data_IF_927430678823
#
_entry.id   IF_927430678823
#
_cell.length_a   1.000
_cell.length_b   1.000
_cell.length_c   1.000
_cell.angle_alpha   90.00
_cell.angle_beta   90.00
_cell.angle_gamma   90.00
#
_symmetry.space_group_name_H-M   'P 1'
#
loop_
_entity.id
_entity.type
_entity.pdbx_description
1 polymer ?
#
# COMPACT_ATOMS: atom_id res chain seq x y z
N UNK A 1 -4.24 60.22 54.59
CA UNK A 1 -3.94 59.62 56.18
C UNK A 1 -5.05 58.71 56.83
N UNK A 2 -5.77 58.26 56.26
CA UNK A 2 -6.08 56.87 56.55
C UNK A 2 -6.42 55.60 55.80
N UNK A 3 -5.53 54.61 55.72
CA UNK A 3 -5.20 53.77 54.83
C UNK A 3 -5.64 52.24 55.35
N UNK A 4 -6.43 52.55 56.13
CA UNK A 4 -6.62 51.60 57.74
C UNK A 4 -7.16 51.05 57.39
N UNK A 5 -6.11 49.27 57.83
CA UNK A 5 -6.83 47.91 57.95
C UNK A 5 -7.87 47.46 57.13
N UNK A 6 -8.47 47.87 56.18
CA UNK A 6 -9.44 47.57 55.29
C UNK A 6 -9.40 48.15 54.07
N UNK A 7 -10.31 47.17 53.33
CA UNK A 7 -10.40 47.19 51.81
C UNK A 7 -10.72 48.53 50.98
N UNK A 8 -9.08 48.71 50.18
CA UNK A 8 -9.38 50.13 49.13
C UNK A 8 -10.51 49.55 48.18
N UNK A 9 -11.45 50.24 47.83
CA UNK A 9 -11.76 49.84 46.38
C UNK A 9 -10.63 50.63 45.22
N UNK A 10 -10.82 49.91 44.29
CA UNK A 10 -9.66 49.99 43.06
C UNK A 10 -10.00 51.07 42.33
N UNK A 11 -11.59 51.55 42.26
CA UNK A 11 -11.65 52.85 41.02
C UNK A 11 -11.26 54.12 42.05
N UNK A 12 -11.31 54.09 43.16
CA UNK A 12 -10.76 55.17 44.20
C UNK A 12 -9.41 55.65 43.91
N UNK A 13 -8.02 54.79 43.45
CA UNK A 13 -7.03 54.87 43.76
C UNK A 13 -5.79 55.08 41.78
N UNK A 14 -5.15 56.01 42.24
CA UNK A 14 -4.48 56.18 40.55
C UNK A 14 -3.08 55.93 40.97
N UNK A 15 -2.42 54.61 40.53
CA UNK A 15 -1.42 54.22 40.35
C UNK A 15 -0.54 54.21 39.35
N UNK A 16 0.67 54.81 39.25
CA UNK A 16 1.63 54.97 37.85
C UNK A 16 1.71 53.38 37.88
N UNK A 17 2.63 52.95 38.78
CA UNK A 17 3.51 51.60 39.21
C UNK A 17 3.14 51.15 40.11
N UNK A 18 2.55 49.29 40.23
CA UNK A 18 2.74 48.52 41.52
C UNK A 18 3.91 47.47 41.45
N UNK A 19 4.34 47.38 42.90
CA UNK A 19 5.52 46.24 42.84
C UNK A 19 5.37 45.69 43.86
N UNK A 20 6.07 44.29 43.94
CA UNK A 20 6.53 43.82 45.34
C UNK A 20 6.65 44.28 46.19
N UNK A 21 7.83 45.42 46.11
CA UNK A 21 8.33 45.87 47.15
C UNK A 21 9.78 45.82 46.60
N UNK A 22 11.06 46.27 47.81
CA UNK A 22 12.25 46.48 47.76
C UNK A 22 13.49 45.30 47.98
N UNK A 23 12.66 44.46 49.31
CA UNK A 23 13.29 42.88 49.17
C UNK A 23 13.09 42.35 49.15
N UNK A 24 13.95 41.31 49.25
CA UNK A 24 13.87 40.11 49.05
C UNK A 24 12.80 39.16 49.92
N UNK A 25 11.56 38.85 49.09
CA UNK A 25 10.55 38.07 50.31
C UNK A 25 9.55 38.93 49.87
N UNK A 26 9.33 40.40 49.76
CA UNK A 26 8.31 41.18 49.32
C UNK A 26 7.54 40.53 48.41
N UNK A 27 6.48 40.78 48.62
CA UNK A 27 5.28 40.13 47.43
C UNK A 27 4.51 41.33 47.63
N UNK A 28 3.47 41.18 46.39
CA UNK A 28 2.62 41.87 45.54
C UNK A 28 1.36 40.79 45.25
N UNK A 29 0.35 40.70 45.34
CA UNK A 29 -0.95 39.64 45.90
C UNK A 29 -2.02 40.67 45.33
N UNK A 30 -2.14 39.70 43.96
CA UNK A 30 -3.71 40.05 43.61
C UNK A 30 -4.46 39.21 43.81
N UNK A 31 -5.61 39.46 44.35
CA UNK A 31 -6.67 38.35 44.87
C UNK A 31 -8.28 38.57 44.59
N UNK A 32 -8.59 37.37 44.68
CA UNK A 32 -10.03 37.26 44.47
C UNK A 32 -10.90 36.85 45.40
N UNK A 33 -12.58 37.66 45.72
CA UNK A 33 -12.83 36.98 46.99
C UNK A 33 -13.49 35.66 46.51
N UNK A 34 -13.48 34.70 46.99
CA UNK A 34 -14.46 33.17 46.65
C UNK A 34 -15.56 33.76 47.65
N UNK A 35 -16.86 33.52 46.88
CA UNK A 35 -17.58 34.18 47.68
C UNK A 35 -18.54 32.80 48.82
N UNK A 36 -18.03 31.88 48.29
CA UNK A 36 -18.47 30.52 48.77
C UNK A 36 -17.73 30.16 50.26
N UNK A 37 -16.39 30.38 49.95
CA UNK A 37 -15.61 29.81 51.23
C UNK A 37 -15.05 31.16 52.15
N UNK A 38 -15.95 32.01 51.93
CA UNK A 38 -15.84 33.90 52.76
C UNK A 38 -14.09 33.94 53.20
N UNK A 39 -13.47 33.69 51.83
CA UNK A 39 -11.88 33.90 51.85
C UNK A 39 -11.56 34.95 50.34
N UNK A 40 -10.07 35.30 51.03
CA UNK A 40 -9.53 35.71 49.68
C UNK A 40 -8.60 34.52 49.30
N UNK A 41 -8.52 34.45 48.22
CA UNK A 41 -8.23 33.37 47.51
C UNK A 41 -6.79 34.75 46.62
N UNK A 42 -5.39 34.11 46.56
CA UNK A 42 -4.95 34.73 45.42
C UNK A 42 -4.64 34.20 44.33
N UNK A 43 -5.01 34.67 43.07
CA UNK A 43 -4.84 34.58 41.64
C UNK A 43 -3.24 34.60 41.38
N UNK A 44 -2.69 35.65 41.54
CA UNK A 44 -1.15 35.59 41.07
C UNK A 44 -0.03 36.56 42.27
N UNK A 45 0.86 36.18 42.38
CA UNK A 45 1.43 36.32 43.78
C UNK A 45 2.70 36.69 43.02
N UNK A 46 3.50 37.54 43.06
CA UNK A 46 4.94 38.75 42.59
C UNK A 46 5.78 38.23 43.65
N UNK A 47 7.12 37.52 43.75
CA UNK A 47 8.06 38.05 44.93
C UNK A 47 9.11 38.26 44.53
N UNK A 48 9.31 39.43 45.15
CA UNK A 48 10.89 40.26 45.23
C UNK A 48 11.62 39.20 45.24
N UNK A 49 12.68 39.47 44.38
CA UNK A 49 13.99 38.19 45.10
C UNK A 49 15.23 38.63 43.83
N UNK A 50 15.75 38.05 43.62
CA UNK A 50 17.09 38.38 42.72
C UNK A 50 16.76 37.98 41.43
N UNK A 51 15.87 36.81 41.14
CA UNK A 51 15.39 36.52 40.70
C UNK A 51 13.86 36.78 40.69
N UNK A 52 12.91 37.44 40.17
CA UNK A 52 11.53 38.17 40.27
C UNK A 52 10.77 36.85 39.82
N UNK A 53 9.75 36.10 40.58
CA UNK A 53 9.04 35.22 40.08
C UNK A 53 7.67 35.77 40.27
N UNK A 54 6.84 35.43 39.59
CA UNK A 54 5.30 35.25 39.55
C UNK A 54 4.61 34.19 39.36
N UNK A 55 3.85 34.00 40.62
CA UNK A 55 3.23 32.41 40.34
C UNK A 55 1.66 32.86 40.47
N UNK A 56 1.27 31.48 39.29
CA UNK A 56 0.03 31.62 39.37
C UNK A 56 -0.56 30.64 40.59
N UNK A 57 -1.46 30.84 41.44
CA UNK A 57 -1.82 30.51 42.64
C UNK A 57 -3.25 29.52 41.89
N UNK A 58 -3.82 29.21 40.92
CA UNK A 58 -5.24 28.85 40.23
C UNK A 58 -4.55 28.51 38.85
N UNK A 59 -5.12 27.04 38.58
CA UNK A 59 -5.51 27.34 37.10
C UNK A 59 -5.83 28.71 36.24
N UNK A 60 -5.24 28.80 35.32
CA UNK A 60 -5.95 29.64 34.20
C UNK A 60 -6.15 28.95 33.23
N UNK A 61 -7.75 29.50 32.70
CA UNK A 61 -8.57 28.79 32.15
C UNK A 61 -9.35 29.81 30.90
N UNK A 62 -9.46 29.41 29.68
CA UNK A 62 -10.43 29.41 29.00
C UNK A 62 -11.63 28.80 28.38
N UNK A 63 -12.77 29.27 28.37
CA UNK A 63 -13.79 28.30 27.97
C UNK A 63 -14.09 26.90 28.63
N UNK A 64 -13.64 26.72 29.71
CA UNK A 64 -13.48 25.62 30.46
C UNK A 64 -12.05 24.73 30.28
N UNK A 65 -11.34 25.16 29.22
CA UNK A 65 -9.77 24.63 28.99
C UNK A 65 -9.03 25.05 30.01
N UNK A 66 -7.95 24.56 30.44
CA UNK A 66 -7.09 24.63 31.18
C UNK A 66 -5.75 25.04 30.39
N UNK A 67 -5.23 26.20 30.44
CA UNK A 67 -4.08 26.51 29.73
C UNK A 67 -2.60 26.96 30.17
N UNK A 68 -2.66 27.02 31.64
CA UNK A 68 -1.83 26.82 32.75
C UNK A 68 -2.21 26.45 34.15
N UNK A 69 -1.40 25.63 34.55
CA UNK A 69 -2.24 25.12 35.90
C UNK A 69 -0.65 25.40 36.70
N UNK A 70 -1.29 25.76 38.24
CA UNK A 70 -0.47 25.82 39.35
C UNK A 70 0.43 24.72 40.15
N UNK A 71 0.38 23.52 39.95
CA UNK A 71 1.45 22.68 39.60
C UNK A 71 2.36 22.30 38.47
N UNK A 72 2.07 23.39 37.82
CA UNK A 72 3.07 23.16 36.04
C UNK A 72 4.34 23.45 36.49
N UNK A 73 5.44 22.61 36.76
CA UNK A 73 6.82 22.97 37.10
C UNK A 73 7.48 23.13 35.73
N UNK A 74 7.17 22.81 34.70
CA UNK A 74 7.35 23.00 33.05
C UNK A 74 6.96 24.21 32.45
N UNK A 75 7.82 24.75 31.45
CA UNK A 75 6.57 25.71 31.12
C UNK A 75 5.58 25.56 29.79
N UNK A 76 4.33 25.21 29.58
CA UNK A 76 3.83 24.80 28.90
C UNK A 76 4.05 25.35 27.20
N UNK A 77 4.36 26.43 27.70
CA UNK A 77 4.79 27.16 25.86
C UNK A 77 6.59 26.73 25.61
N UNK A 78 7.17 25.63 26.42
CA UNK A 78 8.48 25.02 26.21
C UNK A 78 8.27 23.64 25.56
N UNK A 79 7.20 22.62 25.57
CA UNK A 79 6.41 21.85 25.29
C UNK A 79 6.08 21.91 23.47
N UNK A 80 5.65 23.15 23.00
CA UNK A 80 5.85 23.32 22.29
C UNK A 80 6.30 24.03 20.97
N UNK A 81 7.32 24.97 22.06
CA UNK A 81 8.44 25.70 20.62
C UNK A 81 9.50 24.70 21.04
N UNK A 82 10.33 23.67 22.16
CA UNK A 82 11.17 22.21 21.51
C UNK A 82 10.15 21.07 21.04
N UNK A 83 10.07 21.46 19.88
CA UNK A 83 9.43 20.26 19.34
C UNK A 83 9.69 18.84 19.55
N UNK A 84 9.22 18.56 19.95
CA UNK A 84 9.11 16.71 20.51
C UNK A 84 9.27 15.84 19.05
N UNK A 85 10.59 15.44 18.90
CA UNK A 85 10.47 14.37 17.63
C UNK A 85 9.69 13.58 18.23
N UNK A 86 8.16 13.20 18.02
CA UNK A 86 7.35 12.55 18.76
C UNK A 86 7.58 11.30 18.33
N UNK A 87 8.11 10.43 19.26
CA UNK A 87 8.46 9.09 19.24
C UNK A 87 7.87 8.30 19.63
N UNK A 88 6.51 8.42 20.02
CA UNK A 88 5.42 7.80 20.35
C UNK A 88 4.30 8.75 20.45
N UNK A 89 3.48 8.92 19.11
CA UNK A 89 2.01 9.76 19.45
C UNK A 89 0.91 9.02 20.37
N UNK A 90 0.62 9.06 21.48
CA UNK A 90 -0.95 8.20 21.83
C UNK A 90 -1.81 9.54 21.29
N UNK A 91 -2.49 9.39 20.26
CA UNK A 91 -3.18 10.04 19.54
C UNK A 91 -4.61 9.31 20.56
N UNK A 92 -5.06 10.32 21.34
CA UNK A 92 -6.29 10.78 22.15
C UNK A 92 -7.72 9.68 21.96
N UNK A 93 -7.50 9.77 20.46
CA UNK A 93 -8.66 9.28 19.78
C UNK A 93 -8.76 9.21 18.10
N UNK A 94 -8.39 8.01 17.23
CA UNK A 94 -8.95 8.20 15.94
C UNK A 94 -10.47 7.72 15.69
N UNK A 95 -11.60 7.71 16.41
CA UNK A 95 -13.10 7.72 16.14
C UNK A 95 -12.87 8.45 15.01
N UNK A 96 -13.10 10.12 14.66
CA UNK A 96 -12.70 10.89 13.87
C UNK A 96 -12.01 11.17 12.73
N UNK A 97 -10.79 9.89 12.76
CA UNK A 97 -9.84 10.41 11.64
C UNK A 97 -9.99 9.00 10.86
N UNK A 98 -10.15 9.79 9.56
CA UNK A 98 -10.22 8.74 8.02
C UNK A 98 -9.24 8.94 7.86
N UNK A 99 -8.31 7.82 8.01
CA UNK A 99 -7.17 7.95 7.17
C UNK A 99 -7.20 6.80 6.20
N UNK A 100 -6.82 7.40 4.97
CA UNK A 100 -6.65 6.58 3.60
C UNK A 100 -4.60 6.39 3.05
N UNK A 101 -4.26 5.95 2.55
CA UNK A 101 -2.66 5.73 1.99
C UNK A 101 -2.68 6.95 1.14
N UNK A 102 -3.33 7.97 1.25
CA UNK A 102 -2.76 9.39 0.82
C UNK A 102 -2.93 10.32 1.55
N UNK A 103 -3.04 10.14 2.97
CA UNK A 103 -3.30 11.23 3.81
C UNK A 103 -2.49 11.20 4.81
N UNK A 104 -1.69 10.01 4.95
CA UNK A 104 -1.10 9.79 6.59
C UNK A 104 0.46 10.27 6.46
N UNK A 105 1.37 10.74 7.26
CA UNK A 105 2.79 11.39 7.27
C UNK A 105 3.38 10.35 6.91
N UNK A 106 4.26 10.15 5.65
CA UNK A 106 4.99 8.89 5.07
C UNK A 106 4.34 7.81 4.69
N UNK A 107 2.90 8.09 4.41
CA UNK A 107 1.94 6.72 3.38
C UNK A 107 3.28 6.65 1.96
N UNK A 108 3.48 5.60 1.48
CA UNK A 108 3.95 5.65 0.18
C UNK A 108 3.19 6.03 -0.89
N UNK A 109 3.53 6.61 -2.03
CA UNK A 109 2.31 6.37 -3.48
C UNK A 109 2.33 4.57 -3.67
N UNK A 110 1.41 4.26 -4.23
CA UNK A 110 1.13 3.31 -4.30
C UNK A 110 1.71 2.85 -5.50
N UNK A 111 2.25 3.50 -6.45
CA UNK A 111 2.80 3.96 -7.79
C UNK A 111 4.37 3.71 -7.37
N UNK A 112 5.22 3.11 -5.96
CA UNK A 112 6.31 2.47 -5.50
C UNK A 112 5.95 1.05 -5.23
N UNK A 113 4.94 0.40 -5.23
CA UNK A 113 4.75 -1.31 -4.95
C UNK A 113 6.04 -1.63 -6.05
N UNK A 114 7.18 -2.12 -6.04
CA UNK A 114 7.68 -2.97 -6.15
C UNK A 114 7.05 -4.56 -5.24
N UNK A 115 6.48 -5.15 -5.47
CA UNK A 115 5.66 -6.45 -5.15
C UNK A 115 5.87 -7.17 -6.00
N UNK A 116 6.97 -8.27 -5.84
CA UNK A 116 6.77 -9.44 -6.12
C UNK A 116 4.95 -10.31 -6.85
N UNK A 117 4.31 -9.82 -5.59
CA UNK A 117 2.79 -10.47 -6.18
C UNK A 117 1.97 -9.52 -5.34
N UNK A 118 0.98 -9.05 -6.20
CA UNK A 118 -0.44 -7.92 -5.78
C UNK A 118 -1.82 -8.99 -5.88
N UNK A 119 -2.02 -8.97 -4.68
CA UNK A 119 -3.84 -9.52 -4.71
C UNK A 119 -4.75 -8.75 -4.45
N UNK A 120 -5.08 -8.54 -5.35
CA UNK A 120 -6.27 -7.45 -5.47
C UNK A 120 -7.67 -8.31 -5.00
N UNK A 121 -8.30 -8.13 -3.96
CA UNK A 121 -9.45 -8.64 -3.57
C UNK A 121 -10.52 -7.84 -3.49
N UNK A 122 -11.08 -7.40 -4.83
CA UNK A 122 -12.64 -6.68 -5.47
C UNK A 122 -12.81 -7.33 -6.71
N UNK A 123 -13.73 -7.18 -7.25
CA UNK A 123 -14.25 -7.37 -8.27
C UNK A 123 -13.98 -6.99 -9.39
N UNK A 124 -12.99 -7.39 -10.96
CA UNK A 124 -13.29 -7.10 -11.80
C UNK A 124 -12.03 -6.22 -12.27
N UNK A 125 -10.86 -7.41 -12.48
CA UNK A 125 -9.90 -6.17 -13.68
C UNK A 125 -10.63 -6.95 -15.07
N UNK A 126 -11.12 -5.05 -15.13
CA UNK A 126 -11.39 -5.58 -16.75
C UNK A 126 -10.32 -5.56 -17.67
N UNK A 127 -10.28 -6.87 -18.17
CA UNK A 127 -9.34 -7.27 -18.85
C UNK A 127 -9.54 -7.08 -20.58
N UNK A 128 -8.82 -5.54 -20.01
CA UNK A 128 -8.95 -4.56 -21.64
C UNK A 128 -7.19 -4.52 -21.98
N UNK A 129 -6.82 -5.95 -22.69
CA UNK A 129 -5.49 -5.63 -23.42
C UNK A 129 -4.23 -6.95 -23.09
N UNK A 130 -4.86 -7.25 -21.98
CA UNK A 130 -3.91 -8.36 -20.89
C UNK A 130 -4.23 -10.03 -22.18
N UNK A 131 -2.50 -10.42 -21.57
CA UNK A 131 -3.24 -11.98 -22.41
C UNK A 131 -3.05 -12.83 -21.35
N UNK A 132 -4.32 -13.31 -21.44
CA UNK A 132 -4.57 -14.25 -20.03
C UNK A 132 -4.61 -16.00 -20.85
N UNK A 133 -4.86 -16.50 -19.48
CA UNK A 133 -5.14 -17.71 -19.66
C UNK A 133 -6.08 -18.13 -21.04
N UNK A 134 -7.16 -17.61 -20.76
CA UNK A 134 -8.22 -17.98 -21.76
C UNK A 134 -7.58 -17.54 -23.75
N UNK A 135 -6.87 -16.51 -23.86
CA UNK A 135 -6.41 -16.01 -25.10
C UNK A 135 -4.76 -16.29 -25.70
N UNK A 136 -4.24 -17.18 -25.34
CA UNK A 136 -3.28 -17.54 -25.63
C UNK A 136 -3.00 -18.64 -25.92
N UNK A 137 -2.03 -18.72 -26.63
CA UNK A 137 -1.92 -20.26 -27.54
C UNK A 137 -0.64 -21.27 -26.42
N UNK A 138 -1.07 -22.29 -26.03
CA UNK A 138 -1.13 -23.26 -25.02
C UNK A 138 0.30 -24.22 -24.82
N UNK A 139 0.32 -24.79 -26.45
CA UNK A 139 1.05 -25.70 -26.76
C UNK A 139 1.87 -24.94 -28.44
N UNK A 140 2.81 -25.09 -28.20
CA UNK A 140 3.30 -25.01 -30.22
C UNK A 140 4.39 -26.31 -30.06
N UNK A 141 5.26 -26.78 -31.07
CA UNK A 141 6.38 -27.49 -31.42
C UNK A 141 6.64 -27.13 -32.87
N UNK A 142 7.98 -26.82 -33.56
CA UNK A 142 8.48 -26.66 -34.27
C UNK A 142 9.63 -27.35 -34.30
N UNK A 143 9.78 -28.42 -35.67
CA UNK A 143 10.71 -29.71 -35.62
C UNK A 143 10.91 -29.95 -37.51
N UNK A 144 12.31 -30.48 -37.14
CA UNK A 144 12.70 -31.29 -38.43
C UNK A 144 11.85 -32.60 -38.44
N UNK A 145 11.19 -32.50 -39.34
CA UNK A 145 10.85 -34.22 -39.81
C UNK A 145 11.26 -35.39 -40.53
N UNK A 146 12.25 -34.79 -41.49
CA UNK A 146 12.87 -35.26 -41.96
C UNK A 146 14.33 -36.36 -41.28
N UNK A 147 15.01 -35.07 -40.84
CA UNK A 147 16.43 -35.44 -39.89
C UNK A 147 15.92 -35.42 -38.57
N UNK A 148 14.34 -35.68 -38.01
CA UNK A 148 13.68 -35.62 -36.67
C UNK A 148 14.63 -34.79 -36.18
N UNK A 149 14.42 -33.77 -35.67
CA UNK A 149 14.89 -32.84 -34.82
C UNK A 149 14.34 -31.55 -34.45
N UNK A 150 14.21 -31.66 -33.12
CA UNK A 150 13.23 -30.92 -32.30
C UNK A 150 14.16 -29.40 -32.46
N UNK A 151 13.69 -28.80 -33.07
CA UNK A 151 14.04 -27.25 -33.24
C UNK A 151 14.30 -25.79 -32.36
N UNK A 152 12.49 -26.02 -31.42
CA UNK A 152 11.65 -25.14 -30.45
C UNK A 152 10.74 -25.44 -30.10
N UNK A 153 9.61 -25.54 -28.86
CA UNK A 153 9.07 -25.83 -28.51
C UNK A 153 8.19 -24.91 -27.62
N UNK A 154 7.11 -24.96 -27.10
CA UNK A 154 6.55 -24.92 -25.40
C UNK A 154 5.35 -25.90 -24.85
N UNK A 155 5.10 -25.95 -23.94
CA UNK A 155 4.69 -27.61 -23.38
C UNK A 155 4.47 -28.16 -24.16
N UNK A 156 6.11 -28.93 -24.33
CA UNK A 156 5.96 -30.01 -25.08
C UNK A 156 6.72 -31.12 -24.57
N UNK A 157 6.24 -32.15 -24.17
CA UNK A 157 7.02 -33.44 -23.31
C UNK A 157 7.26 -34.11 -24.51
N UNK A 158 7.29 -34.53 -25.38
CA UNK A 158 7.99 -35.06 -26.60
C UNK A 158 7.66 -35.10 -27.63
N UNK A 159 8.07 -35.67 -28.89
CA UNK A 159 7.88 -35.95 -29.96
C UNK A 159 8.26 -36.98 -30.86
N UNK A 160 7.33 -37.86 -31.20
CA UNK A 160 7.81 -39.72 -31.83
C UNK A 160 7.29 -39.42 -33.05
N UNK A 161 7.92 -40.18 -33.89
CA UNK A 161 7.44 -40.56 -35.16
C UNK A 161 7.23 -41.96 -35.37
N UNK A 162 6.32 -41.64 -35.54
CA UNK A 162 4.91 -43.52 -35.74
C UNK A 162 5.11 -43.81 -37.11
N UNK A 163 5.91 -43.45 -37.93
CA UNK A 163 5.92 -44.21 -39.41
C UNK A 163 6.69 -42.27 -39.74
N UNK A 164 6.59 -42.71 -41.41
CA UNK A 164 7.02 -41.72 -42.54
C UNK A 164 5.68 -40.94 -42.67
N UNK A 165 5.74 -39.46 -42.26
CA UNK A 165 4.49 -38.68 -42.50
C UNK A 165 3.87 -38.38 -41.11
N UNK A 166 4.21 -39.41 -40.14
CA UNK A 166 3.10 -39.38 -39.18
C UNK A 166 3.88 -39.17 -37.74
N UNK A 167 3.64 -38.23 -37.13
CA UNK A 167 3.66 -37.91 -35.92
C UNK A 167 3.40 -37.42 -34.85
N UNK A 168 3.62 -37.81 -33.45
CA UNK A 168 2.73 -37.75 -32.36
C UNK A 168 3.62 -36.54 -31.07
N UNK A 169 3.02 -35.47 -31.04
CA UNK A 169 3.11 -34.41 -30.05
C UNK A 169 2.55 -34.53 -28.48
N UNK A 170 3.30 -34.99 -27.63
CA UNK A 170 2.51 -35.10 -26.46
C UNK A 170 3.31 -33.91 -25.79
N UNK A 171 2.39 -33.21 -24.79
CA UNK A 171 2.02 -31.93 -23.97
C UNK A 171 2.71 -32.17 -22.56
N UNK A 172 3.32 -30.98 -21.91
CA UNK A 172 3.95 -31.57 -20.65
C UNK A 172 2.62 -31.04 -19.94
N UNK A 173 1.94 -30.13 -20.37
CA UNK A 173 1.07 -30.18 -19.18
C UNK A 173 -0.40 -30.18 -20.63
N UNK A 174 -1.50 -31.31 -19.92
CA UNK A 174 -2.48 -31.81 -20.80
C UNK A 174 -3.85 -30.63 -20.72
N UNK A 175 -4.50 -30.42 -21.69
CA UNK A 175 -5.56 -29.80 -22.33
C UNK A 175 -6.38 -30.48 -21.63
N UNK A 176 -7.79 -30.11 -20.89
CA UNK A 176 -8.60 -30.16 -19.96
C UNK A 176 -9.19 -31.37 -20.73
N UNK A 177 -9.76 -31.49 -22.05
CA UNK A 177 -10.12 -32.66 -22.92
C UNK A 177 -9.59 -32.73 -24.52
N UNK A 178 -9.92 -33.64 -25.08
CA UNK A 178 -9.45 -33.85 -26.44
C UNK A 178 -10.24 -32.91 -27.41
N UNK A 179 -11.00 -31.67 -26.64
CA UNK A 179 -11.73 -30.66 -27.60
C UNK A 179 -11.31 -29.35 -27.52
N UNK A 180 -9.71 -29.34 -27.56
CA UNK A 180 -8.90 -28.51 -28.00
C UNK A 180 -8.95 -27.86 -29.47
N UNK A 181 -8.02 -26.77 -30.15
CA UNK A 181 -8.15 -26.56 -31.50
C UNK A 181 -6.55 -26.70 -31.71
N UNK A 182 -6.15 -27.26 -32.98
CA UNK A 182 -4.79 -27.63 -33.07
C UNK A 182 -4.75 -27.06 -34.73
N UNK A 183 -3.56 -26.15 -34.68
CA UNK A 183 -3.16 -25.89 -36.59
C UNK A 183 -2.02 -26.71 -36.66
N UNK A 184 -1.52 -27.01 -37.59
CA UNK A 184 -0.17 -27.62 -38.37
C UNK A 184 0.13 -27.05 -39.56
N UNK A 185 1.13 -27.25 -40.13
CA UNK A 185 2.01 -26.91 -41.39
C UNK A 185 3.13 -27.17 -41.57
N UNK A 186 3.28 -27.94 -42.61
CA UNK A 186 4.64 -28.93 -43.02
C UNK A 186 5.21 -27.91 -44.51
N UNK A 187 6.83 -27.36 -44.32
CA UNK A 187 7.20 -27.42 -45.59
C UNK A 187 9.03 -28.52 -45.56
N UNK A 188 8.25 -28.52 -46.97
CA UNK A 188 9.71 -29.37 -47.68
C UNK A 188 10.71 -28.93 -48.77
N UNK A 189 11.33 -27.86 -48.28
CA UNK A 189 12.44 -27.25 -49.29
C UNK A 189 11.99 -26.36 -50.56
N UNK A 190 11.29 -25.63 -50.32
CA UNK A 190 10.10 -24.17 -50.73
C UNK A 190 9.17 -24.75 -51.44
N UNK A 191 8.60 -26.03 -50.97
CA UNK A 191 7.06 -26.76 -51.53
C UNK A 191 6.37 -26.81 -49.61
N UNK A 192 4.97 -25.87 -50.02
CA UNK A 192 4.21 -26.27 -49.09
C UNK A 192 3.97 -27.93 -49.02
N UNK A 193 3.60 -27.95 -47.45
CA UNK A 193 3.12 -29.61 -47.14
C UNK A 193 1.85 -29.27 -46.24
N UNK A 194 0.87 -30.14 -46.73
CA UNK A 194 -0.56 -30.08 -45.96
C UNK A 194 -0.10 -31.31 -44.56
N UNK A 195 0.05 -30.39 -43.60
CA UNK A 195 0.08 -31.47 -42.20
C UNK A 195 -1.69 -31.00 -41.74
N UNK A 196 -1.81 -32.03 -41.08
CA UNK A 196 -3.29 -32.43 -40.69
C UNK A 196 -3.28 -32.90 -39.51
N UNK A 197 -4.53 -32.94 -38.47
CA UNK A 197 -4.17 -33.30 -37.64
C UNK A 197 -4.86 -34.92 -37.46
N UNK A 198 -3.93 -36.07 -37.16
CA UNK A 198 -4.15 -37.51 -37.63
C UNK A 198 -5.28 -37.71 -36.70
N UNK A 199 -6.47 -38.62 -37.28
CA UNK A 199 -7.60 -38.82 -36.55
C UNK A 199 -7.44 -39.89 -35.31
N UNK A 200 -6.14 -40.78 -34.87
CA UNK A 200 -5.89 -41.55 -34.02
C UNK A 200 -5.72 -41.32 -32.75
N UNK A 201 -4.72 -40.13 -32.79
CA UNK A 201 -4.39 -40.01 -31.36
C UNK A 201 -4.66 -38.29 -31.36
N UNK A 202 -6.32 -37.94 -30.56
CA UNK A 202 -6.24 -36.69 -30.20
C UNK A 202 -7.28 -36.75 -29.05
N UNK A 203 -6.50 -36.19 -27.75
CA UNK A 203 -6.07 -36.56 -26.63
C UNK A 203 -5.81 -35.30 -25.86
N UNK A 204 -6.13 -35.18 -24.37
CA UNK A 204 -5.89 -33.99 -23.52
C UNK A 204 -4.27 -34.08 -23.54
N UNK A 205 -3.84 -34.80 -23.70
CA UNK A 205 -1.88 -34.69 -22.90
C UNK A 205 -1.19 -35.18 -24.48
N UNK A 206 -2.38 -35.26 -25.74
CA UNK A 206 -1.31 -35.54 -27.19
C UNK A 206 -2.30 -35.15 -28.46
N UNK A 207 -1.65 -34.79 -29.77
CA UNK A 207 -1.84 -34.88 -30.92
C UNK A 207 -0.97 -35.36 -31.80
N UNK A 208 -1.46 -36.64 -32.91
CA UNK A 208 -0.92 -36.94 -33.55
C UNK A 208 -1.24 -35.95 -35.04
N UNK A 209 -0.39 -35.84 -35.91
CA UNK A 209 -0.37 -34.88 -37.24
C UNK A 209 0.44 -35.91 -38.44
N UNK A 210 -0.41 -35.81 -39.23
CA UNK A 210 0.04 -36.50 -40.52
C UNK A 210 0.02 -35.55 -41.84
N UNK A 211 1.63 -35.41 -42.13
CA UNK A 211 2.14 -34.67 -43.13
C UNK A 211 2.25 -35.69 -44.51
N UNK A 212 1.22 -34.67 -45.45
CA UNK A 212 1.61 -35.22 -46.50
C UNK A 212 1.58 -34.33 -47.90
N UNK A 213 2.44 -34.90 -48.89
CA UNK A 213 2.62 -34.01 -50.21
C UNK A 213 1.21 -33.76 -50.56
N UNK A 214 1.16 -32.57 -52.03
CA UNK A 214 -0.05 -32.91 -52.41
C UNK A 214 -0.69 -33.78 -53.78
N UNK A 215 0.15 -35.28 -53.55
CA UNK A 215 -0.08 -36.09 -54.11
C UNK A 215 -0.48 -37.26 -53.10
N UNK A 216 -0.80 -36.71 -51.43
CA UNK A 216 -1.31 -37.30 -50.64
C UNK A 216 -0.17 -38.70 -50.24
N UNK A 217 0.99 -38.57 -50.58
CA UNK A 217 1.87 -39.45 -50.24
C UNK A 217 2.08 -38.95 -49.32
N UNK A 218 1.98 -39.82 -47.75
CA UNK A 218 2.80 -39.41 -46.66
C UNK A 218 4.38 -38.93 -46.81
N UNK A 219 5.07 -38.04 -46.45
CA UNK A 219 6.31 -37.43 -46.30
C UNK A 219 6.58 -37.03 -45.22
N UNK A 220 7.99 -36.78 -44.67
CA UNK A 220 8.47 -36.44 -43.44
C UNK A 220 8.86 -35.02 -43.97
N UNK A 221 8.23 -33.80 -43.53
CA UNK A 221 8.21 -32.40 -43.91
C UNK A 221 10.27 -31.68 -43.34
N UNK A 222 11.08 -30.96 -43.95
CA UNK A 222 11.68 -30.26 -43.13
C UNK A 222 11.60 -29.64 -42.34
N UNK A 223 10.56 -28.90 -42.07
CA UNK A 223 9.85 -27.81 -41.10
C UNK A 223 8.60 -28.52 -41.23
N UNK A 224 7.79 -28.49 -39.78
CA UNK A 224 6.78 -29.09 -38.98
C UNK A 224 6.54 -27.98 -38.26
N UNK A 225 5.55 -27.41 -38.37
CA UNK A 225 5.06 -26.70 -37.03
C UNK A 225 3.61 -26.99 -36.38
N UNK A 226 3.44 -26.91 -35.36
CA UNK A 226 2.20 -27.27 -34.49
C UNK A 226 1.54 -26.41 -33.58
N UNK A 227 0.58 -25.62 -33.77
CA UNK A 227 -0.55 -24.79 -32.69
C UNK A 227 -1.24 -24.96 -31.69
N UNK A 228 -1.68 -25.28 -30.89
CA UNK A 228 -2.10 -25.98 -29.86
C UNK A 228 -2.87 -25.14 -28.92
N UNK A 229 -4.53 -24.64 -28.95
CA UNK A 229 -5.76 -23.62 -28.10
C UNK A 229 -6.16 -24.05 -27.63
N UNK A 230 -6.48 -23.88 -26.27
CA UNK A 230 -8.00 -24.35 -25.34
C UNK A 230 -7.61 -24.31 -23.74
N UNK A 231 -8.46 -24.73 -23.35
CA UNK A 231 -7.93 -24.74 -21.78
C UNK A 231 -7.21 -25.65 -21.00
N UNK A 232 -6.12 -25.50 -20.30
CA UNK A 232 -5.53 -26.48 -19.89
C UNK A 232 -6.05 -27.35 -18.57
N UNK A 233 -5.66 -28.10 -17.70
CA UNK A 233 -6.19 -28.90 -16.57
C UNK A 233 -4.87 -28.94 -15.44
#
# INVERSE_FOLDING_TARGET
DDLGTGDIRWKDTWFETLSSGLTAGDTLKLRGRDVNGAAYVDILTITSNNTVTADLHSSVTHDSNTILTDASTASALTSFGASPTIVTPTIASFVSATHNHSNAAGAGDLTDIQATSVTLTGTTQTDVDTLVKGNIVKGWANFDGDAFGQNDDFNVSGIAQDGTGLFTVSWDTDFASADYAVACSGDRNDAVESCVVGGVVYAAGSVQIDCQTAASAAHDPTVVNVIAIGDQS
#
